data_IF_002041157251
#
_entry.id   IF_002041157251
#
_cell.length_a   1.000
_cell.length_b   1.000
_cell.length_c   1.000
_cell.angle_alpha   90.00
_cell.angle_beta   90.00
_cell.angle_gamma   90.00
#
_symmetry.space_group_name_H-M   'P 1'
#
loop_
_entity.id
_entity.type
_entity.pdbx_description
1 polymer ?
#
# COMPACT_ATOMS: atom_id res chain seq x y z
N UNK A 1 14.58 -2.83 7.62
CA UNK A 1 13.08 -2.74 7.01
C UNK A 1 12.91 -4.08 7.37
N UNK A 2 11.64 -4.59 7.91
CA UNK A 2 10.95 -5.85 7.79
C UNK A 2 11.17 -6.76 6.26
N UNK A 3 11.43 -7.91 6.37
CA UNK A 3 11.56 -8.53 5.15
C UNK A 3 10.51 -9.59 5.49
N UNK A 4 9.67 -9.28 4.50
CA UNK A 4 8.46 -10.41 4.49
C UNK A 4 9.05 -11.83 4.09
N UNK A 5 8.97 -13.14 4.68
CA UNK A 5 9.04 -14.62 4.37
C UNK A 5 7.97 -15.01 3.20
N UNK A 6 6.63 -14.30 3.07
CA UNK A 6 5.97 -14.60 1.92
C UNK A 6 5.08 -13.69 1.92
N UNK A 7 4.69 -13.48 0.53
CA UNK A 7 4.06 -13.14 -0.10
C UNK A 7 1.80 -12.80 -0.26
N UNK A 8 1.64 -11.92 0.31
CA UNK A 8 -0.04 -12.15 1.21
C UNK A 8 -0.95 -12.25 -0.07
N UNK A 9 -0.79 -10.96 -0.75
CA UNK A 9 -1.79 -10.31 -1.85
C UNK A 9 -1.91 -11.06 -2.67
N UNK A 10 -1.75 -12.50 -3.35
CA UNK A 10 -2.14 -12.85 -3.94
C UNK A 10 -3.08 -14.57 -3.35
N UNK A 11 -2.95 -14.39 -2.14
CA UNK A 11 -3.27 -14.96 -1.01
C UNK A 11 -4.69 -14.49 -1.03
N UNK A 12 -4.51 -12.93 -0.82
CA UNK A 12 -6.14 -12.27 -0.78
C UNK A 12 -6.80 -11.78 -1.69
N UNK A 13 -6.26 -11.93 -2.75
CA UNK A 13 -7.27 -11.79 -4.41
C UNK A 13 -7.43 -13.38 -4.52
N UNK A 14 -7.00 -14.25 -4.25
CA UNK A 14 -7.28 -15.67 -4.08
C UNK A 14 -9.40 -16.00 -3.36
N UNK A 15 -8.87 -14.74 -2.45
CA UNK A 15 -10.16 -15.53 -1.39
C UNK A 15 -11.90 -14.69 -2.70
N UNK A 16 -12.46 -15.67 -2.18
CA UNK A 16 -13.83 -15.46 -2.80
C UNK A 16 -14.97 -14.01 -2.79
N UNK A 17 -14.37 -13.65 -1.31
CA UNK A 17 -14.57 -12.15 -1.02
C UNK A 17 -14.02 -10.93 -1.74
N UNK A 18 -12.66 -11.34 -2.04
CA UNK A 18 -11.77 -10.30 -2.65
C UNK A 18 -12.29 -9.89 -4.39
N UNK A 19 -13.62 -10.62 -4.57
CA UNK A 19 -14.25 -10.47 -6.42
C UNK A 19 -14.00 -9.25 -7.05
N UNK A 20 -14.24 -8.26 -6.13
CA UNK A 20 -14.60 -6.84 -6.27
C UNK A 20 -13.20 -6.24 -6.99
N UNK A 21 -12.16 -6.05 -5.52
CA UNK A 21 -11.08 -6.15 -5.74
C UNK A 21 -10.19 -6.03 -6.78
N UNK A 22 -10.28 -7.75 -7.02
CA UNK A 22 -9.92 -7.91 -8.52
C UNK A 22 -9.95 -8.06 -9.62
N UNK A 23 -11.96 -7.47 -9.84
CA UNK A 23 -12.35 -6.64 -10.61
C UNK A 23 -12.27 -5.28 -10.87
N UNK A 24 -11.35 -4.38 -10.41
CA UNK A 24 -11.29 -3.32 -10.35
C UNK A 24 -9.56 -3.43 -10.45
N UNK A 25 -8.87 -4.29 -10.04
CA UNK A 25 -7.50 -4.27 -10.41
C UNK A 25 -7.28 -4.55 -11.99
N UNK A 26 -7.90 -5.24 -12.53
CA UNK A 26 -8.22 -5.29 -14.08
C UNK A 26 -8.97 -4.29 -14.63
N UNK A 27 -9.30 -3.39 -14.35
CA UNK A 27 -9.37 -1.92 -14.87
C UNK A 27 -8.69 -1.08 -14.55
N UNK A 28 -7.08 -1.14 -14.08
CA UNK A 28 -6.18 0.16 -14.40
C UNK A 28 -5.42 -0.47 -15.06
N UNK A 29 -4.93 0.62 -15.63
CA UNK A 29 -3.90 0.68 -16.47
C UNK A 29 -2.49 0.13 -15.90
N UNK A 30 -1.26 -1.09 -16.41
CA UNK A 30 -0.48 -1.63 -16.07
C UNK A 30 0.28 -1.06 -14.76
N UNK A 31 0.65 0.32 -14.53
CA UNK A 31 1.44 0.57 -14.00
C UNK A 31 0.68 0.93 -12.85
N UNK A 32 -0.76 1.57 -12.56
CA UNK A 32 -1.91 1.60 -11.91
C UNK A 32 -1.82 0.61 -11.07
N UNK A 33 -2.21 -0.61 -11.61
CA UNK A 33 -2.03 -2.08 -10.98
C UNK A 33 -1.33 -2.68 -10.29
N UNK A 34 0.01 -2.60 -10.79
CA UNK A 34 1.70 -2.53 -10.05
C UNK A 34 0.85 -1.91 -8.65
N UNK A 35 1.12 -0.43 -8.86
CA UNK A 35 0.68 0.57 -7.55
C UNK A 35 -0.29 -0.37 -6.64
N UNK A 36 -1.00 -0.49 -6.84
CA UNK A 36 -2.73 -1.56 -6.16
C UNK A 36 -2.25 -2.67 -5.79
N UNK A 37 -1.50 -3.03 -6.64
CA UNK A 37 -1.41 -4.91 -6.13
C UNK A 37 0.69 -4.70 -4.91
N UNK A 38 0.96 -3.68 -4.95
CA UNK A 38 1.80 -3.33 -4.15
C UNK A 38 1.62 -3.43 -2.27
N UNK A 39 0.35 -1.61 -2.74
CA UNK A 39 -0.38 -1.41 -1.52
C UNK A 39 -0.95 -2.97 -1.13
N UNK A 40 -1.72 -3.52 -1.85
CA UNK A 40 -2.75 -4.18 -1.08
C UNK A 40 -1.56 -5.70 -0.36
N UNK A 41 -0.41 -5.89 -0.48
CA UNK A 41 0.81 -6.53 0.05
C UNK A 41 1.04 -5.52 1.26
N UNK A 42 1.25 -4.06 1.15
CA UNK A 42 1.76 -3.38 1.96
C UNK A 42 0.86 -4.02 3.32
N UNK A 43 -0.65 -4.06 3.10
CA UNK A 43 -1.73 -3.76 4.00
C UNK A 43 -1.59 -4.89 4.74
N UNK A 44 -1.30 -6.20 3.63
CA UNK A 44 -1.42 -7.66 4.81
C UNK A 44 -0.28 -7.91 5.30
N UNK A 45 0.95 -7.12 5.27
CA UNK A 45 2.38 -7.59 5.48
C UNK A 45 2.61 -6.48 6.91
N UNK A 46 1.89 -5.50 6.74
CA UNK A 46 1.48 -4.75 8.14
C UNK A 46 0.69 -5.31 9.23
N UNK A 47 -0.52 -5.33 8.57
CA UNK A 47 -1.30 -6.54 9.54
C UNK A 47 -1.08 -7.66 10.42
N UNK A 48 -0.34 -8.77 9.55
CA UNK A 48 0.51 -9.88 10.26
C UNK A 48 1.65 -10.22 10.73
N UNK A 49 2.01 -8.21 10.71
CA UNK A 49 3.61 -8.10 11.30
C UNK A 49 3.21 -7.52 12.62
N UNK A 50 2.41 -7.02 12.83
CA UNK A 50 2.03 -6.19 14.00
C UNK A 50 0.32 -6.02 14.02
N UNK A 51 -0.29 -7.00 15.14
CA UNK A 51 -1.91 -6.80 14.91
C UNK A 51 -2.71 -5.68 15.89
N UNK A 52 -1.70 -4.37 16.08
CA UNK A 52 -2.04 -3.49 16.58
C UNK A 52 -2.46 -2.33 15.72
N UNK A 53 -1.64 -2.81 13.85
CA UNK A 53 -2.30 -1.98 12.97
C UNK A 53 -3.59 -2.81 12.68
N UNK A 54 -4.63 -2.23 12.82
CA UNK A 54 -5.70 -2.48 11.28
C UNK A 54 -5.88 -1.55 10.41
N UNK A 55 -4.67 -1.51 9.20
CA UNK A 55 -4.49 -0.75 7.86
C UNK A 55 -5.78 -0.80 7.45
N UNK A 56 -6.50 0.07 6.83
CA UNK A 56 -7.12 0.56 5.92
C UNK A 56 -7.51 0.80 4.39
N UNK A 57 -5.78 1.58 4.25
CA UNK A 57 -5.79 2.49 2.99
C UNK A 57 -4.33 2.76 2.82
N UNK A 58 -3.50 2.40 1.62
CA UNK A 58 -2.14 3.04 1.65
C UNK A 58 -2.81 4.07 0.74
N UNK A 59 -1.90 5.44 1.08
CA UNK A 59 -1.58 6.38 -0.03
C UNK A 59 -0.29 6.10 -0.56
N UNK A 60 -0.13 5.78 -1.35
CA UNK A 60 1.10 5.64 -2.23
C UNK A 60 1.45 7.35 -2.74
N UNK A 61 2.60 8.04 -3.11
CA UNK A 61 2.98 9.48 -2.90
C UNK A 61 2.82 10.22 -1.46
N UNK A 62 2.70 9.50 -0.41
CA UNK A 62 2.40 10.42 0.82
C UNK A 62 3.76 11.24 1.22
N UNK A 63 4.78 11.03 0.57
CA UNK A 63 5.86 11.61 1.61
C UNK A 63 7.02 12.26 0.35
N UNK A 64 7.73 13.60 0.56
CA UNK A 64 8.15 14.12 -0.58
C UNK A 64 9.71 13.50 -0.97
N UNK A 65 9.89 12.50 -0.99
CA UNK A 65 10.70 11.56 -1.74
C UNK A 65 10.59 10.78 -2.55
N UNK A 66 9.59 11.18 -3.40
CA UNK A 66 8.98 10.37 -4.40
C UNK A 66 10.24 9.73 -5.59
N UNK A 67 10.36 8.51 -5.44
CA UNK A 67 11.00 7.60 -6.82
C UNK A 67 9.92 6.52 -6.99
N UNK A 68 9.27 6.37 -7.84
CA UNK A 68 9.24 5.55 -8.87
C UNK A 68 10.22 5.09 -9.56
N UNK A 69 11.08 4.25 -9.27
CA UNK A 69 12.21 3.66 -9.33
C UNK A 69 12.09 1.81 -10.43
N UNK A 70 11.57 1.44 -11.52
CA UNK A 70 11.14 -0.07 -11.71
C UNK A 70 9.67 -0.28 -10.10
N UNK A 71 10.66 -1.19 -9.69
CA UNK A 71 9.16 -1.78 -9.01
C UNK A 71 9.35 -1.42 -7.44
N UNK A 72 10.20 -0.16 -7.30
CA UNK A 72 10.61 0.22 -6.00
C UNK A 72 9.40 1.60 -5.86
N UNK A 73 8.88 1.56 -4.52
CA UNK A 73 8.14 2.70 -4.44
C UNK A 73 8.10 3.24 -2.98
N UNK A 74 9.01 4.20 -3.06
CA UNK A 74 9.67 5.05 -1.95
C UNK A 74 8.33 6.06 -1.92
N UNK A 75 8.30 6.45 -0.24
CA UNK A 75 7.37 7.25 0.43
C UNK A 75 6.26 6.99 0.09
N UNK A 76 5.36 5.70 0.86
CA UNK A 76 4.00 5.92 1.53
C UNK A 76 3.79 6.35 2.96
N UNK A 77 2.16 6.37 3.08
CA UNK A 77 1.74 6.18 4.28
C UNK A 77 0.44 5.25 4.14
N UNK A 78 0.17 4.80 5.38
CA UNK A 78 -1.30 3.85 5.36
C UNK A 78 -1.81 4.61 6.66
N UNK A 79 -3.10 4.32 6.47
CA UNK A 79 -4.03 4.76 7.64
C UNK A 79 -4.59 3.33 8.31
N UNK A 80 -4.77 3.39 9.41
CA UNK A 80 -4.64 2.93 10.70
C UNK A 80 -5.37 2.90 11.55
N UNK A 81 -7.24 2.55 11.81
CA UNK A 81 -7.94 3.14 13.25
C UNK A 81 -8.18 4.81 13.04
N UNK A 82 -8.14 5.15 11.64
CA UNK A 82 -8.39 6.78 11.41
C UNK A 82 -6.97 7.56 11.85
N UNK A 83 -5.86 6.82 11.61
CA UNK A 83 -4.67 7.65 11.76
C UNK A 83 -3.95 7.31 10.71
N UNK A 84 -2.74 8.19 10.32
CA UNK A 84 -1.95 8.02 9.73
C UNK A 84 -0.16 7.34 10.20
N UNK A 85 0.07 7.03 9.18
CA UNK A 85 1.65 6.43 9.69
C UNK A 85 2.85 6.74 8.38
N UNK A 86 3.92 7.12 8.30
CA UNK A 86 5.04 6.79 7.04
C UNK A 86 5.52 5.72 6.93
N UNK A 87 5.00 5.26 5.98
CA UNK A 87 5.12 3.71 5.55
C UNK A 87 6.45 4.26 4.29
N UNK A 88 7.45 3.23 4.42
CA UNK A 88 8.59 3.01 3.33
C UNK A 88 8.85 1.50 2.61
N UNK A 89 8.61 1.25 1.77
CA UNK A 89 8.58 -0.44 1.26
C UNK A 89 9.06 -0.38 -0.19
N UNK A 90 9.63 -1.48 -0.10
CA UNK A 90 10.14 -1.91 -1.76
C UNK A 90 9.51 -3.30 -1.75
N UNK A 91 8.81 -2.89 -3.00
CA UNK A 91 8.18 -4.06 -3.50
C UNK A 91 8.88 -4.43 -5.01
N UNK A 92 8.87 -5.69 -5.33
CA UNK A 92 9.46 -6.43 -6.28
C UNK A 92 8.11 -7.39 -6.62
N UNK A 93 7.62 -7.10 -8.60
CA UNK A 93 7.16 -7.72 -8.91
C UNK A 93 7.66 -8.83 -9.95
N UNK A 94 6.55 -9.76 -10.20
CA UNK A 94 7.34 -10.72 -11.34
C UNK A 94 7.56 -10.04 -12.59
N UNK A 95 7.97 -10.76 -13.28
CA UNK A 95 8.17 -10.09 -14.87
C UNK A 95 6.56 -9.48 -15.90
N UNK A 96 5.55 -10.61 -15.62
CA UNK A 96 4.65 -9.93 -15.79
C UNK A 96 3.32 -9.19 -15.13
N UNK A 97 4.09 -8.49 -13.91
CA UNK A 97 3.46 -7.42 -13.37
C UNK A 97 2.22 -7.87 -12.28
N UNK A 98 2.27 -9.35 -12.49
CA UNK A 98 0.47 -9.68 -12.19
C UNK A 98 0.63 -10.20 -10.73
N UNK A 99 1.95 -10.42 -9.64
CA UNK A 99 2.29 -10.74 -8.94
C UNK A 99 3.63 -10.18 -8.28
N UNK A 100 3.27 -9.91 -6.64
CA UNK A 100 4.62 -9.63 -5.78
C UNK A 100 5.26 -11.09 -5.67
N UNK A 101 6.81 -10.65 -5.77
CA UNK A 101 7.64 -11.47 -5.90
C UNK A 101 8.70 -11.27 -4.75
N UNK A 102 8.81 -10.10 -4.55
CA UNK A 102 9.33 -9.86 -2.85
C UNK A 102 8.95 -8.38 -1.99
N UNK A 103 8.97 -8.50 -1.26
CA UNK A 103 8.04 -7.21 -0.16
C UNK A 103 9.13 -7.08 1.02
N UNK A 104 9.53 -5.74 1.27
CA UNK A 104 10.08 -4.98 2.47
C UNK A 104 9.78 -4.15 3.05
N UNK A 105 9.55 -3.55 3.92
CA UNK A 105 8.46 -2.27 4.71
C UNK A 105 9.62 -1.86 5.85
N UNK A 106 8.88 -0.84 6.33
CA UNK A 106 9.33 -0.04 7.53
C UNK A 106 8.05 1.00 7.92
N UNK A 107 7.83 0.59 8.87
CA UNK A 107 6.27 1.64 9.54
C UNK A 107 7.44 2.36 10.23
N UNK A 108 6.82 3.91 10.30
CA UNK A 108 7.91 5.00 10.64
C UNK A 108 6.52 5.53 12.04
N UNK A 109 6.28 6.84 12.59
CA UNK A 109 5.96 7.19 13.33
C UNK A 109 4.34 8.09 12.93
N UNK A 110 3.35 8.15 13.49
CA UNK A 110 2.36 8.61 13.36
C UNK A 110 2.82 10.19 12.29
N UNK A 111 1.89 10.63 11.52
CA UNK A 111 1.63 11.68 10.81
C UNK A 111 1.43 12.80 11.51
N UNK A 112 1.41 13.42 11.97
CA UNK A 112 0.60 14.61 12.75
C UNK A 112 -0.54 15.26 11.28
N UNK A 113 -1.43 15.71 11.98
CA UNK A 113 -3.09 15.74 11.08
C UNK A 113 -2.66 17.00 10.59
N UNK A 114 -1.49 17.79 10.67
CA UNK A 114 -1.36 19.53 10.68
C UNK A 114 -0.86 19.46 9.39
N UNK A 115 -0.23 17.56 8.98
CA UNK A 115 0.61 17.55 7.76
C UNK A 115 -0.12 17.06 6.68
N UNK A 116 -1.13 16.71 6.94
CA UNK A 116 -2.12 15.82 6.02
C UNK A 116 -2.71 16.05 4.83
N UNK A 117 -3.12 17.65 4.63
CA UNK A 117 -3.38 18.38 3.54
C UNK A 117 -2.25 18.49 3.13
N UNK A 118 -1.05 18.79 3.33
CA UNK A 118 0.22 18.95 2.59
C UNK A 118 0.76 17.59 1.55
N UNK A 119 0.36 16.30 2.22
CA UNK A 119 0.57 15.20 1.74
C UNK A 119 -0.60 14.53 1.08
N UNK A 120 -1.86 15.03 1.16
CA UNK A 120 -2.80 14.54 0.22
C UNK A 120 -3.42 13.43 0.91
N UNK A 121 -3.15 12.91 2.48
CA UNK A 121 -3.77 12.40 3.36
C UNK A 121 -5.51 12.64 3.71
N UNK A 122 -6.31 11.91 3.15
CA UNK A 122 -8.02 12.50 3.77
C UNK A 122 -8.27 12.47 5.09
N UNK A 123 -8.90 12.86 5.92
CA UNK A 123 -9.63 12.22 6.95
C UNK A 123 -10.51 11.13 7.16
N UNK A 124 -11.28 10.90 6.40
CA UNK A 124 -12.29 10.13 5.80
C UNK A 124 -11.83 9.22 4.66
N UNK A 125 -13.02 8.01 5.04
CA UNK A 125 -12.82 7.63 3.15
C UNK A 125 -13.06 7.70 1.68
N UNK A 126 -11.70 7.74 1.29
CA UNK A 126 -11.69 8.83 -0.07
C UNK A 126 -13.38 9.00 -0.94
N UNK A 127 -13.52 9.95 -1.08
CA UNK A 127 -13.38 10.36 -2.79
C UNK A 127 -13.98 11.93 -2.90
N UNK A 128 -12.88 12.90 -3.06
CA UNK A 128 -13.25 14.00 -3.65
C UNK A 128 -12.44 14.29 -4.68
N UNK A 129 -12.31 13.44 -5.96
CA UNK A 129 -12.07 14.04 -6.75
C UNK A 129 -12.52 15.50 -7.34
N UNK A 130 -11.84 16.65 -7.74
CA UNK A 130 -12.77 17.53 -8.30
C UNK A 130 -13.32 17.32 -9.64
#
# INVERSE_FOLDING_TARGET
MVRATEMLSGKTLADPRSRQARADLATFASEERMVQLCNLEALDQIRKWKAEFQPEQVAPYATADETVKGTTIKGAAFRSRGKWYALKFNCELARDGESVVGFEFLVGGQIPRERWDELGLAAGHGAEVE
#
